data_IF_391786325311
#
_entry.id   IF_391786325311
#
_cell.length_a   1.000
_cell.length_b   1.000
_cell.length_c   1.000
_cell.angle_alpha   90.00
_cell.angle_beta   90.00
_cell.angle_gamma   90.00
#
_symmetry.space_group_name_H-M   'P 1'
#
loop_
_entity.id
_entity.type
_entity.pdbx_description
1 polymer ?
#
# COMPACT_ATOMS: atom_id res chain seq x y z
N UNK A 1 -13.27 -18.35 13.65
CA UNK A 1 -12.37 -19.24 12.36
C UNK A 1 -11.08 -20.16 12.77
N UNK A 2 -10.91 -20.74 11.96
CA UNK A 2 -9.63 -22.03 13.24
C UNK A 2 -8.37 -20.71 12.80
N UNK A 3 -7.66 -21.12 14.13
CA UNK A 3 -6.29 -20.77 13.78
C UNK A 3 -5.28 -21.53 13.45
N UNK A 4 -4.78 -21.26 12.20
CA UNK A 4 -4.19 -21.96 11.58
C UNK A 4 -2.55 -21.83 12.27
N UNK A 5 -2.38 -22.97 12.73
CA UNK A 5 -0.96 -22.35 13.54
C UNK A 5 0.18 -23.24 12.41
N UNK A 6 0.96 -21.68 12.46
CA UNK A 6 2.19 -22.15 11.54
C UNK A 6 3.54 -22.41 11.64
N UNK A 7 3.87 -23.29 11.46
CA UNK A 7 5.56 -23.75 11.50
C UNK A 7 6.62 -22.36 11.82
N UNK A 8 7.00 -22.70 12.39
CA UNK A 8 8.78 -21.44 12.87
C UNK A 8 8.86 -21.65 10.72
N UNK A 9 9.00 -22.05 10.55
CA UNK A 9 9.31 -22.03 8.88
C UNK A 9 8.51 -21.57 8.18
N UNK A 10 7.21 -21.26 7.97
CA UNK A 10 6.10 -20.67 7.51
C UNK A 10 5.42 -19.72 7.82
N UNK A 11 6.01 -19.33 9.08
CA UNK A 11 5.63 -17.77 9.45
C UNK A 11 7.04 -17.39 9.06
N UNK A 12 7.99 -17.34 8.86
CA UNK A 12 9.21 -16.82 8.29
C UNK A 12 8.91 -16.85 6.90
N UNK A 13 8.37 -17.79 6.38
CA UNK A 13 8.62 -17.59 4.64
C UNK A 13 6.98 -16.22 4.49
N UNK A 14 5.63 -16.44 5.33
CA UNK A 14 4.74 -15.76 5.34
C UNK A 14 5.68 -14.07 5.82
N UNK A 15 6.19 -14.22 6.66
CA UNK A 15 6.99 -12.81 7.07
C UNK A 15 7.81 -12.09 5.93
N UNK A 16 8.77 -12.88 5.47
CA UNK A 16 8.99 -12.99 4.32
C UNK A 16 8.22 -12.58 2.99
N UNK A 17 7.81 -13.12 2.79
CA UNK A 17 6.72 -12.60 1.38
C UNK A 17 6.04 -11.33 1.89
N UNK A 18 5.82 -10.83 3.04
CA UNK A 18 5.09 -9.49 3.72
C UNK A 18 6.42 -8.18 3.46
N UNK A 19 7.63 -8.70 4.15
CA UNK A 19 8.53 -8.03 4.18
C UNK A 19 9.26 -7.73 2.55
N UNK A 20 9.16 -8.50 1.62
CA UNK A 20 9.04 -8.32 -0.05
C UNK A 20 8.44 -7.39 -0.62
N UNK A 21 7.10 -7.84 0.34
CA UNK A 21 6.06 -7.08 -1.02
C UNK A 21 5.98 -5.89 -0.89
N UNK A 22 6.61 -4.84 0.21
CA UNK A 22 6.57 -3.44 0.16
C UNK A 22 7.45 -3.27 -1.27
N UNK A 23 8.68 -4.14 -1.16
CA UNK A 23 9.74 -3.41 -2.36
C UNK A 23 8.88 -3.88 -3.57
N UNK A 24 8.49 -5.01 -3.58
CA UNK A 24 7.60 -4.68 -5.24
C UNK A 24 6.43 -3.71 -5.49
N UNK A 25 5.72 -3.30 -4.50
CA UNK A 25 4.79 -2.19 -4.50
C UNK A 25 5.50 -0.55 -5.03
N UNK A 26 7.17 -0.21 -4.04
CA UNK A 26 7.39 0.59 -4.28
C UNK A 26 7.89 0.37 -5.68
N UNK A 27 8.31 -0.72 -6.61
CA UNK A 27 9.03 -0.58 -7.50
C UNK A 27 7.87 -0.71 -9.12
N UNK A 28 6.67 -1.49 -8.74
CA UNK A 28 5.67 -1.33 -9.63
C UNK A 28 4.98 0.12 -9.21
N UNK A 29 4.72 0.92 -7.93
CA UNK A 29 4.66 2.38 -8.25
C UNK A 29 5.31 3.71 -9.18
N UNK A 30 6.61 3.01 -8.83
CA UNK A 30 7.69 3.83 -9.90
C UNK A 30 7.39 3.50 -11.42
N UNK A 31 7.32 2.13 -11.96
CA UNK A 31 6.88 1.86 -13.41
C UNK A 31 5.73 2.19 -13.48
N UNK A 32 4.84 2.46 -13.06
CA UNK A 32 3.60 3.26 -13.41
C UNK A 32 3.71 4.64 -13.79
N UNK A 33 4.57 5.48 -12.76
CA UNK A 33 4.92 6.79 -13.37
C UNK A 33 5.30 6.65 -14.94
N UNK A 34 6.51 5.78 -15.39
CA UNK A 34 6.61 5.88 -16.63
C UNK A 34 6.06 5.34 -17.48
N UNK A 35 5.02 4.44 -17.69
CA UNK A 35 3.89 4.05 -18.14
C UNK A 35 2.94 4.72 -18.13
N UNK A 36 2.48 5.87 -17.34
CA UNK A 36 1.57 7.15 -17.37
C UNK A 36 1.57 7.91 -18.54
N UNK A 37 3.21 8.45 -18.49
CA UNK A 37 3.59 9.43 -19.71
C UNK A 37 3.24 8.85 -21.02
N UNK A 38 3.64 8.04 -20.77
CA UNK A 38 3.50 6.95 -22.61
C UNK A 38 2.22 6.58 -22.74
N UNK A 39 0.96 6.40 -22.00
CA UNK A 39 0.02 5.83 -22.07
C UNK A 39 -1.29 6.93 -21.91
N UNK A 40 -2.19 6.52 -23.25
CA UNK A 40 -3.22 7.34 -23.33
C UNK A 40 -4.28 6.93 -23.11
N UNK A 41 -5.73 6.99 -22.98
CA UNK A 41 -7.17 6.68 -23.32
C UNK A 41 -7.65 5.43 -22.16
N UNK A 42 -8.46 4.28 -22.20
CA UNK A 42 -8.04 3.10 -21.68
C UNK A 42 -7.16 2.48 -20.72
N UNK A 43 -5.99 2.55 -21.40
CA UNK A 43 -5.04 1.96 -20.66
C UNK A 43 -4.14 2.86 -19.81
N UNK A 44 -4.58 4.06 -19.64
CA UNK A 44 -4.35 5.25 -18.79
C UNK A 44 -4.76 5.30 -17.65
N UNK A 45 -6.52 4.84 -17.82
CA UNK A 45 -7.58 4.78 -16.67
C UNK A 45 -7.07 3.48 -15.95
N UNK A 46 -6.72 2.31 -16.60
CA UNK A 46 -6.45 1.09 -15.85
C UNK A 46 -5.08 1.14 -14.87
N UNK A 47 -4.02 1.64 -15.53
CA UNK A 47 -3.10 2.20 -14.78
C UNK A 47 -3.27 3.13 -13.32
N UNK A 48 -4.26 4.34 -13.72
CA UNK A 48 -4.45 5.13 -12.34
C UNK A 48 -5.39 4.08 -11.44
N UNK A 49 -6.02 3.34 -11.58
CA UNK A 49 -6.64 2.33 -11.00
C UNK A 49 -5.56 1.47 -9.95
N UNK A 50 -4.50 1.09 -11.00
CA UNK A 50 -3.58 0.21 -11.03
C UNK A 50 -2.70 0.94 -9.47
N UNK A 51 -2.58 2.01 -9.62
CA UNK A 51 -2.17 3.27 -8.98
C UNK A 51 -2.61 3.26 -7.59
N UNK A 52 -3.77 3.72 -7.71
CA UNK A 52 -4.97 3.58 -6.62
C UNK A 52 -4.79 2.57 -5.45
N UNK A 53 -4.67 1.10 -6.00
CA UNK A 53 -4.93 -0.02 -5.47
C UNK A 53 -3.30 0.03 -4.79
N UNK A 54 -2.02 0.08 -5.26
CA UNK A 54 -1.29 -0.10 -4.71
C UNK A 54 -0.95 0.58 -3.45
N UNK A 55 -1.22 1.88 -3.64
CA UNK A 55 -1.02 3.13 -2.92
C UNK A 55 -1.97 3.05 -1.27
N UNK A 56 -3.57 2.54 -1.87
CA UNK A 56 -4.35 1.84 -0.28
C UNK A 56 -3.68 0.99 -0.07
N UNK A 57 -3.11 -0.04 -0.56
CA UNK A 57 -2.44 -1.53 0.15
C UNK A 57 -0.95 -1.09 1.15
N UNK A 58 -0.43 0.15 0.35
CA UNK A 58 0.52 0.53 1.12
C UNK A 58 0.31 2.02 2.29
N UNK A 59 -0.67 1.62 2.26
CA UNK A 59 -1.97 2.21 3.74
C UNK A 59 -1.33 4.20 3.50
N UNK A 60 -0.98 4.41 2.48
CA UNK A 60 -1.23 5.43 2.24
C UNK A 60 -1.69 6.97 3.05
N UNK A 61 -1.47 7.64 3.52
CA UNK A 61 -2.58 9.05 3.98
C UNK A 61 -3.72 9.27 3.01
N UNK A 62 -4.97 8.77 3.14
CA UNK A 62 -5.95 8.97 2.50
C UNK A 62 -6.11 10.08 1.56
N UNK A 63 -5.54 11.41 2.16
CA UNK A 63 -5.60 12.65 1.83
C UNK A 63 -4.37 12.69 0.20
N UNK A 64 -3.24 12.03 0.56
CA UNK A 64 -2.62 12.42 -0.76
C UNK A 64 -2.98 10.62 -1.79
N UNK A 65 -3.90 10.00 -1.67
CA UNK A 65 -3.90 9.16 -2.81
C UNK A 65 -5.33 10.04 -3.32
N UNK A 66 -6.12 10.74 -2.60
CA UNK A 66 -6.89 11.83 -3.39
C UNK A 66 -6.73 12.44 -4.15
N UNK A 67 -5.69 13.17 -3.29
CA UNK A 67 -4.93 13.71 -4.63
C UNK A 67 -4.40 13.48 -5.85
N UNK A 68 -3.39 12.50 -5.83
CA UNK A 68 -3.05 12.08 -7.37
C UNK A 68 -4.19 11.43 -7.68
N UNK A 69 -5.24 11.38 -7.19
CA UNK A 69 -6.21 10.90 -8.21
C UNK A 69 -7.18 11.66 -8.58
N UNK A 70 -7.36 12.64 -8.27
CA UNK A 70 -7.94 14.17 -8.48
C UNK A 70 -7.13 14.61 -9.55
N UNK A 71 -5.65 14.74 -9.37
CA UNK A 71 -5.01 15.53 -10.53
C UNK A 71 -4.66 14.56 -11.77
N UNK A 72 -4.63 13.19 -11.78
CA UNK A 72 -4.18 12.39 -12.45
C UNK A 72 -2.98 12.75 -13.46
N UNK A 73 -2.12 13.20 -12.27
CA UNK A 73 -0.99 13.77 -13.28
C UNK A 73 0.32 12.99 -12.71
N UNK A 74 1.10 12.26 -13.79
CA UNK A 74 2.29 11.82 -13.75
C UNK A 74 3.36 12.05 -12.38
N UNK A 75 3.65 13.49 -12.68
CA UNK A 75 4.20 13.99 -11.87
C UNK A 75 4.20 14.11 -10.54
N UNK A 76 2.57 14.13 -9.78
CA UNK A 76 2.26 13.93 -8.97
C UNK A 76 2.29 12.68 -8.49
N UNK A 77 2.25 11.99 -9.10
CA UNK A 77 2.39 10.56 -8.81
C UNK A 77 4.00 10.28 -8.51
N UNK A 78 5.08 10.55 -9.53
CA UNK A 78 6.28 10.74 -9.24
C UNK A 78 6.65 11.54 -8.09
N UNK A 79 6.34 12.52 -7.67
CA UNK A 79 6.43 13.06 -6.12
C UNK A 79 6.14 12.01 -4.96
N UNK A 80 5.05 11.67 -5.12
CA UNK A 80 5.09 10.26 -4.18
C UNK A 80 5.88 9.48 -3.76
N UNK A 81 6.38 9.06 -5.31
CA UNK A 81 7.53 8.00 -5.23
C UNK A 81 8.77 8.03 -4.45
N UNK A 82 8.83 9.81 -4.95
CA UNK A 82 10.70 9.68 -4.41
C UNK A 82 9.94 10.65 -3.08
N UNK A 83 8.96 10.76 -2.23
CA UNK A 83 8.65 11.24 -1.00
C UNK A 83 9.04 9.78 0.09
N UNK A 84 8.23 8.45 -0.79
CA UNK A 84 8.48 7.25 -0.39
C UNK A 84 10.09 6.73 -0.32
N UNK A 85 10.61 7.02 -0.87
CA UNK A 85 11.70 6.73 -1.00
C UNK A 85 12.69 7.51 -0.19
N UNK A 86 12.40 8.76 -0.16
CA UNK A 86 13.63 9.17 0.60
C UNK A 86 13.16 9.16 1.94
N UNK A 87 11.84 8.57 2.63
CA UNK A 87 11.21 8.33 3.81
C UNK A 87 10.20 10.18 4.01
N UNK A 88 10.52 10.95 3.45
CA UNK A 88 9.20 12.05 3.67
C UNK A 88 7.92 11.50 3.95
N UNK A 89 7.59 10.34 3.28
CA UNK A 89 6.03 9.90 3.37
C UNK A 89 6.33 8.40 4.07
N UNK A 90 5.47 8.61 4.96
CA UNK A 90 5.07 7.33 5.90
C UNK A 90 4.22 6.57 5.06
N UNK A 91 4.30 5.05 5.20
CA UNK A 91 3.58 3.95 4.83
C UNK A 91 2.66 3.60 6.52
N UNK A 92 1.70 3.39 6.27
CA UNK A 92 0.46 2.93 7.16
C UNK A 92 1.55 1.74 8.04
N UNK A 93 1.87 1.94 9.44
CA UNK A 93 2.73 1.21 10.28
C UNK A 93 1.62 0.28 10.78
N UNK A 94 1.73 -1.33 10.02
CA UNK A 94 1.04 -2.79 10.37
C UNK A 94 0.61 -2.60 11.65
N UNK A 95 0.88 -1.85 12.46
CA UNK A 95 1.31 -2.08 13.73
C UNK A 95 -0.32 -1.26 14.59
N UNK A 96 -1.02 -0.18 13.53
CA UNK A 96 -2.18 0.17 14.40
C UNK A 96 -3.65 -0.46 14.20
N UNK A 97 -3.38 -2.09 13.82
CA UNK A 97 -4.75 -2.76 13.47
C UNK A 97 -4.29 -3.77 14.46
N UNK A 98 -3.56 -4.25 15.40
CA UNK A 98 -3.21 -5.37 16.46
C UNK A 98 -3.65 -4.46 17.63
N UNK A 99 -3.98 -3.19 17.73
CA UNK A 99 -4.17 -2.99 19.19
C UNK A 99 -6.04 -2.70 19.69
N UNK A 100 -6.89 -2.78 18.57
CA UNK A 100 -8.15 -3.18 18.33
C UNK A 100 -8.30 -4.06 18.45
N UNK A 101 -7.96 -5.11 18.90
CA UNK A 101 -9.06 -6.41 18.64
C UNK A 101 -9.00 -6.97 20.03
N UNK A 102 -8.41 -6.46 21.51
CA UNK A 102 -7.85 -6.93 22.67
C UNK A 102 -8.56 -5.69 23.73
N UNK A 103 -9.56 -4.98 23.12
CA UNK A 103 -10.40 -4.96 24.71
C UNK A 103 -11.34 -4.43 24.14
N UNK A 104 -12.52 -5.54 24.50
CA UNK A 104 -14.19 -4.74 24.06
C UNK A 104 -14.91 -6.23 24.45
N UNK A 105 -14.68 -6.85 25.68
CA UNK A 105 -15.80 -7.28 25.98
C UNK A 105 -15.96 -8.36 27.65
N UNK A 106 -15.39 -7.56 29.25
CA UNK A 106 -16.14 -8.02 30.41
C UNK A 106 -16.61 -7.23 30.76
N UNK A 107 -18.44 -7.31 30.76
CA UNK A 107 -19.19 -6.55 31.06
C UNK A 107 -20.62 -7.22 30.51
N UNK A 108 -21.20 -8.43 30.85
CA UNK A 108 -22.45 -8.34 31.69
C UNK A 108 -23.18 -9.58 31.88
N UNK A 109 -23.46 -9.97 33.24
CA UNK A 109 -24.00 -11.01 33.77
C UNK A 109 -23.91 -12.51 34.29
#
# INVERSE_FOLDING_TARGET
>A
MAKREYSNYQQKVIKRYYDNREAIDDQRLSELVTNLYLSTGRKQERMWETAQQIMERMELPATRIQHVMDSQDPAVLARVVEELQNGKLKRGSGKAKQKKIGKSNQTDK
#
